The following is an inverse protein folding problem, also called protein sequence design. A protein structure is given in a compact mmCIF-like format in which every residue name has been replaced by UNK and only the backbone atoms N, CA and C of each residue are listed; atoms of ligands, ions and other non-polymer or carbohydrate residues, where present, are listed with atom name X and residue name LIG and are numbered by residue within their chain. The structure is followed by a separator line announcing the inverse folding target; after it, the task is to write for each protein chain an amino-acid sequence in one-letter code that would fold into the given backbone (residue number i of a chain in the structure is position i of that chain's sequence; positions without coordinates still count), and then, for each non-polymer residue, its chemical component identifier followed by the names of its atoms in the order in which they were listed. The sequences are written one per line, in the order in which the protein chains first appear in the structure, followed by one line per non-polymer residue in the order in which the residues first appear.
data_IF_117210431422
#
_entry.id   IF_117210431422
#
_cell.length_a   1.000
_cell.length_b   1.000
_cell.length_c   1.000
_cell.angle_alpha   90.00
_cell.angle_beta   90.00
_cell.angle_gamma   90.00
#
_symmetry.space_group_name_H-M   'P 1'
#
loop_
_entity.id
_entity.type
_entity.pdbx_description
1 polymer ?
#
# COMPACT_ATOMS: atom_id res chain seq x y z
N UNK A 1 -4.86 -12.55 -12.05
CA UNK A 1 -6.26 -12.20 -12.33
C UNK A 1 -5.59 -10.08 -12.30
N UNK A 2 -6.46 -9.19 -13.22
CA UNK A 2 -5.78 -7.68 -12.89
C UNK A 2 -6.95 -7.56 -11.92
N UNK A 3 -6.09 -7.10 -10.54
CA UNK A 3 -6.92 -5.85 -9.78
C UNK A 3 -7.31 -5.18 -10.54
N UNK A 4 -8.91 -4.67 -10.37
CA UNK A 4 -9.20 -3.38 -10.95
C UNK A 4 -8.37 -2.16 -10.10
N UNK A 5 -7.63 -1.59 -10.63
CA UNK A 5 -7.55 -0.47 -10.77
C UNK A 5 -8.12 0.83 -9.92
N UNK A 6 -7.53 0.84 -8.60
CA UNK A 6 -8.64 2.06 -7.63
C UNK A 6 -7.52 3.20 -7.75
N UNK A 7 -7.54 4.53 -8.58
CA UNK A 7 -6.70 5.26 -8.59
C UNK A 7 -7.04 6.11 -7.51
N UNK A 8 -8.47 6.13 -6.60
CA UNK A 8 -8.62 6.97 -5.36
C UNK A 8 -7.39 6.09 -4.17
N UNK A 9 -7.28 5.00 -4.49
CA UNK A 9 -6.72 4.23 -2.92
C UNK A 9 -5.21 4.21 -3.34
N UNK A 10 -4.58 4.21 -4.41
CA UNK A 10 -3.19 4.62 -5.16
C UNK A 10 -3.36 6.01 -4.90
N UNK A 11 -3.93 6.90 -5.16
CA UNK A 11 -3.70 8.59 -4.94
C UNK A 11 -3.43 8.83 -2.78
N UNK A 12 -4.57 8.38 -2.56
CA UNK A 12 -4.15 8.08 -1.15
C UNK A 12 -3.14 7.81 -0.46
N UNK A 13 -2.22 6.90 -1.01
CA UNK A 13 -1.21 6.01 -0.78
C UNK A 13 0.39 7.20 -1.50
N UNK A 14 0.34 7.85 -2.31
CA UNK A 14 1.18 8.49 -2.93
C UNK A 14 0.53 9.72 -2.07
N UNK A 15 0.27 10.31 -1.48
CA UNK A 15 -0.24 11.00 -0.70
C UNK A 15 0.40 11.49 0.66
N UNK A 16 0.36 9.72 1.10
CA UNK A 16 0.91 9.58 2.72
C UNK A 16 2.12 9.11 1.92
N UNK A 17 3.09 8.46 1.45
CA UNK A 17 4.22 8.57 1.10
C UNK A 17 4.68 10.01 0.96
N UNK A 18 4.37 11.18 -0.06
CA UNK A 18 4.82 11.84 -0.12
C UNK A 18 5.17 13.04 1.31
N UNK A 19 3.94 12.60 2.25
CA UNK A 19 4.26 13.12 3.27
C UNK A 19 5.27 13.07 4.09
N UNK A 20 5.93 11.31 4.16
CA UNK A 20 7.12 10.65 4.45
C UNK A 20 8.10 11.53 3.94
N UNK A 21 8.04 11.63 2.56
CA UNK A 21 9.71 12.44 2.03
C UNK A 21 9.63 13.64 2.34
N UNK A 22 8.44 14.44 2.22
CA UNK A 22 8.82 15.96 2.83
C UNK A 22 8.94 16.29 4.16
N UNK A 23 8.66 14.89 5.36
CA UNK A 23 8.90 14.99 7.16
C UNK A 23 10.90 14.70 6.62
N UNK A 24 11.47 13.65 5.59
CA UNK A 24 12.93 13.67 5.62
C UNK A 24 13.40 14.52 5.22
N UNK A 25 12.61 15.56 4.61
CA UNK A 25 13.55 17.11 4.00
C UNK A 25 13.30 18.01 4.48
N UNK A 26 13.44 18.10 6.29
CA UNK A 26 13.08 18.98 7.05
C UNK A 26 11.81 19.83 7.24
N UNK A 27 10.74 19.42 6.75
CA UNK A 27 9.40 19.34 6.98
C UNK A 27 8.93 19.42 8.27
N UNK A 28 9.34 19.20 9.35
CA UNK A 28 9.54 18.08 10.41
C UNK A 28 8.43 19.24 11.25
N UNK A 29 7.65 20.22 11.05
CA UNK A 29 6.62 20.88 11.81
C UNK A 29 5.76 20.60 11.42
N UNK A 30 5.24 19.81 10.15
CA UNK A 30 4.07 19.15 9.63
C UNK A 30 3.31 18.35 10.56
N UNK A 31 2.31 18.40 11.18
CA UNK A 31 2.21 17.45 11.98
C UNK A 31 1.54 15.78 11.22
N UNK A 32 1.53 15.10 11.71
CA UNK A 32 1.68 13.66 10.96
C UNK A 32 2.68 13.53 10.78
N UNK A 33 4.01 13.67 10.54
CA UNK A 33 5.03 12.74 9.89
C UNK A 33 5.53 11.51 9.66
N UNK A 34 5.08 10.79 10.94
CA UNK A 34 4.51 9.44 11.00
C UNK A 34 3.49 8.60 10.66
N UNK A 35 2.40 9.82 10.57
CA UNK A 35 0.86 9.29 9.97
C UNK A 35 1.02 8.76 8.89
N UNK A 36 1.60 9.35 8.32
CA UNK A 36 1.81 8.93 6.42
C UNK A 36 2.43 7.44 6.51
N UNK A 37 3.21 6.96 7.55
CA UNK A 37 3.80 5.57 7.47
C UNK A 37 2.49 4.68 7.95
N UNK A 38 2.01 5.44 8.64
CA UNK A 38 0.65 4.43 9.09
C UNK A 38 -0.15 3.88 8.03
N UNK A 39 -0.83 5.01 7.28
CA UNK A 39 -1.67 4.90 6.29
C UNK A 39 -1.41 4.22 5.04
N UNK A 40 -0.17 4.51 5.23
CA UNK A 40 0.28 3.86 3.92
C UNK A 40 0.88 2.42 3.81
N UNK A 41 0.93 1.85 5.02
CA UNK A 41 1.64 0.67 5.53
C UNK A 41 -0.20 -0.37 5.47
N UNK A 42 -0.82 0.25 6.56
CA UNK A 42 -2.32 0.10 6.41
C UNK A 42 -2.95 -0.85 5.14
N UNK A 43 -3.03 0.29 4.06
CA UNK A 43 -3.20 0.66 2.69
C UNK A 43 -2.93 -0.70 2.18
N UNK A 44 -1.72 -0.79 2.25
CA UNK A 44 -1.07 -1.55 1.36
C UNK A 44 -1.09 -3.16 2.09
N UNK A 45 -0.76 -2.94 3.33
CA UNK A 45 -0.88 -4.48 3.89
C UNK A 45 -2.48 -4.99 3.85
N UNK A 46 -3.92 -3.86 3.53
CA UNK A 46 -5.13 -4.62 3.54
C UNK A 46 -5.25 -5.04 2.11
N UNK A 47 -4.64 -4.28 1.01
CA UNK A 47 -4.55 -4.87 -0.31
C UNK A 47 -3.99 -5.82 -0.58
N UNK A 48 -2.60 -6.55 -0.08
CA UNK A 48 -2.03 -7.16 -0.20
C UNK A 48 -2.36 -8.63 0.12
N UNK A 49 -2.89 -8.41 1.51
CA UNK A 49 -3.28 -9.65 1.99
C UNK A 49 -4.79 -9.96 1.19
N UNK A 50 -5.83 -9.19 0.72
CA UNK A 50 -6.85 -9.58 -0.17
C UNK A 50 -6.15 -10.06 -1.68
N UNK A 51 -5.43 -9.92 -2.11
CA UNK A 51 -4.79 -10.49 -2.87
C UNK A 51 -4.12 -11.59 -3.07
N UNK A 52 -3.78 -12.10 -1.89
CA UNK A 52 -3.12 -13.27 -1.12
C UNK A 52 -4.31 -14.16 -0.78
N UNK A 53 -5.25 -13.96 -0.21
CA UNK A 53 -6.06 -14.40 0.00
C UNK A 53 -7.20 -14.99 -1.57
N UNK A 54 -7.45 -13.93 -2.19
CA UNK A 54 -7.68 -14.31 -3.37
C UNK A 54 -7.35 -15.79 -4.35
N UNK A 55 -5.79 -15.42 -4.41
CA UNK A 55 -5.27 -16.32 -4.91
C UNK A 55 -5.39 -17.70 -4.19
N UNK A 56 -5.37 -17.75 -3.00
CA UNK A 56 -5.67 -19.32 -2.23
C UNK A 56 -7.15 -19.51 -2.59
N UNK A 57 -8.09 -18.90 -2.36
CA UNK A 57 -9.25 -19.20 -3.02
C UNK A 57 -9.45 -19.87 -3.99
N UNK A 58 -9.19 -18.93 -5.31
CA UNK A 58 -9.45 -19.16 -6.66
C UNK A 58 -8.27 -20.33 -7.32
N UNK A 59 -7.03 -20.59 -6.77
CA UNK A 59 -5.88 -21.45 -6.92
C UNK A 59 -5.67 -22.85 -6.01
N UNK A 60 -5.87 -21.76 -4.80
CA UNK A 60 -6.25 -23.51 -3.85
C UNK A 60 -4.64 -23.77 -3.25
N UNK A 61 -3.74 -22.14 -3.50
CA UNK A 61 -2.63 -22.17 -3.39
C UNK A 61 -1.04 -20.52 -3.41
N UNK A 62 -0.35 -20.72 -2.94
CA UNK A 62 0.06 -19.46 -3.21
C UNK A 62 1.16 -19.42 -4.20
N UNK A 63 1.06 -18.24 -5.13
CA UNK A 63 2.67 -18.41 -5.73
C UNK A 63 3.08 -17.33 -5.82
N UNK A 64 3.89 -16.95 -4.63
CA UNK A 64 4.63 -15.92 -4.05
C UNK A 64 5.55 -15.50 -5.86
N UNK A 65 5.89 -16.38 -6.29
CA UNK A 65 7.07 -15.81 -7.50
C UNK A 65 5.75 -15.16 -8.28
N UNK A 66 4.79 -15.31 -9.20
CA UNK A 66 3.75 -14.65 -9.14
C UNK A 66 3.37 -13.47 -8.88
N UNK A 67 3.31 -13.60 -7.54
CA UNK A 67 2.92 -12.27 -6.82
C UNK A 67 4.00 -11.10 -6.98
N UNK A 68 5.37 -11.42 -7.17
CA UNK A 68 6.38 -10.31 -7.11
C UNK A 68 6.88 -10.15 -8.31
N UNK A 69 6.24 -11.05 -9.54
CA UNK A 69 7.04 -10.26 -10.86
C UNK A 69 6.13 -9.31 -11.23
#
# INVERSE_FOLDING_TARGET
MSASFRPDIEGLRALAVSGVVAFHFGLSDLPGGFTGVDIFFVISGYLITGQLLREIAEDGRLDLWRFYA
#
